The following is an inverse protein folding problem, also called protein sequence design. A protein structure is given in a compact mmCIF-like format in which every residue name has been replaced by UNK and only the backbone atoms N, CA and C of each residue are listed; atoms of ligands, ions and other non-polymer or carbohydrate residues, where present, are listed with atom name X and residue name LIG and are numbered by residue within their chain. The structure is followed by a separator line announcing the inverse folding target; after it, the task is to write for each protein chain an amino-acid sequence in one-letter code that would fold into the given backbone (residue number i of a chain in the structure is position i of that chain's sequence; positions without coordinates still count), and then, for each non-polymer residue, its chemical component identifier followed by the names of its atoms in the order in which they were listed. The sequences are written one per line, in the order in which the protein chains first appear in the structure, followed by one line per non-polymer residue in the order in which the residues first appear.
data_IF_641093318341
#
_entry.id   IF_641093318341
#
_cell.length_a   1.000
_cell.length_b   1.000
_cell.length_c   1.000
_cell.angle_alpha   90.00
_cell.angle_beta   90.00
_cell.angle_gamma   90.00
#
_symmetry.space_group_name_H-M   'P 1'
#
loop_
_entity.id
_entity.type
_entity.pdbx_description
1 polymer ?
#
# COMPACT_ATOMS: atom_id res chain seq x y z
N UNK A 1 -37.16 12.02 -7.25
CA UNK A 1 -37.34 11.40 -5.78
C UNK A 1 -36.01 11.71 -5.43
N UNK A 2 -35.64 12.43 -4.20
CA UNK A 2 -34.40 13.34 -4.04
C UNK A 2 -34.40 12.49 -2.89
N UNK A 3 -32.93 12.18 -2.38
CA UNK A 3 -32.29 11.46 -1.11
C UNK A 3 -31.39 12.10 -0.82
N UNK A 4 -30.85 13.10 -0.33
CA UNK A 4 -29.71 13.84 -0.42
C UNK A 4 -29.29 12.76 1.06
N UNK A 5 -28.26 11.91 1.24
CA UNK A 5 -27.88 11.46 3.04
C UNK A 5 -26.63 11.67 2.40
N UNK A 6 -25.94 12.73 3.58
CA UNK A 6 -24.90 12.91 4.53
C UNK A 6 -23.41 12.55 3.45
N UNK A 7 -22.97 13.95 3.30
CA UNK A 7 -22.22 14.10 3.87
C UNK A 7 -22.06 14.30 5.59
N UNK A 8 -20.74 13.60 6.08
CA UNK A 8 -20.14 13.76 7.37
C UNK A 8 -18.50 13.82 7.12
N UNK A 9 -18.44 15.66 7.69
CA UNK A 9 -17.00 15.58 7.87
C UNK A 9 -17.65 15.81 9.55
N UNK A 10 -16.83 15.77 10.44
CA UNK A 10 -15.55 15.30 11.09
C UNK A 10 -15.62 15.21 12.38
N UNK A 11 -14.44 15.02 13.51
CA UNK A 11 -13.27 15.60 13.58
C UNK A 11 -12.14 14.60 13.50
N UNK A 12 -10.46 14.89 12.74
CA UNK A 12 -10.09 14.83 13.61
C UNK A 12 -9.75 13.81 15.28
N UNK A 13 -9.09 13.07 15.63
CA UNK A 13 -8.39 12.44 16.67
C UNK A 13 -7.35 12.65 17.02
N UNK A 14 -7.63 13.37 18.00
CA UNK A 14 -5.87 13.96 18.51
C UNK A 14 -5.49 12.57 19.10
N UNK A 15 -4.09 12.27 18.04
CA UNK A 15 -3.52 11.44 18.51
C UNK A 15 -2.14 11.97 19.45
N UNK A 16 -2.75 11.87 20.80
CA UNK A 16 -1.25 12.22 22.02
C UNK A 16 -0.23 11.11 21.69
N UNK A 17 0.86 11.46 20.94
CA UNK A 17 2.02 11.09 20.59
C UNK A 17 2.78 12.37 20.56
N UNK A 18 4.00 12.45 21.23
CA UNK A 18 4.94 13.27 21.30
C UNK A 18 4.72 14.47 19.98
N UNK A 19 4.98 15.45 19.57
CA UNK A 19 4.76 15.82 18.57
C UNK A 19 6.48 15.75 17.70
N UNK A 20 6.28 14.64 17.13
CA UNK A 20 7.52 13.84 15.94
C UNK A 20 6.66 13.28 14.71
N UNK A 21 6.93 13.67 14.25
CA UNK A 21 7.07 13.78 12.76
C UNK A 21 5.84 12.52 12.28
N UNK A 22 4.45 12.83 11.56
CA UNK A 22 3.57 12.23 11.16
C UNK A 22 4.11 11.84 10.09
N UNK A 23 4.66 10.76 9.37
CA UNK A 23 4.96 9.81 8.85
C UNK A 23 4.38 10.49 7.31
N UNK A 24 5.80 11.14 6.68
CA UNK A 24 5.35 11.82 5.56
C UNK A 24 4.38 11.29 4.33
N UNK A 25 3.37 12.01 4.28
CA UNK A 25 2.13 11.42 3.80
C UNK A 25 2.72 11.03 2.45
N UNK A 26 3.57 9.59 2.32
CA UNK A 26 4.15 9.16 0.63
C UNK A 26 2.82 8.25 0.34
N UNK A 27 2.44 8.69 -1.26
CA UNK A 27 1.59 7.58 -1.91
C UNK A 27 2.28 6.64 -2.35
N UNK A 28 1.45 5.56 -2.65
CA UNK A 28 2.29 3.94 -3.22
C UNK A 28 1.58 3.35 -3.87
N UNK A 29 1.88 2.58 -4.59
CA UNK A 29 1.36 1.57 -5.70
C UNK A 29 2.14 0.04 -5.83
N UNK A 30 1.31 -0.19 -6.10
CA UNK A 30 1.96 -1.99 -6.44
C UNK A 30 1.04 -2.42 -7.50
N UNK A 31 2.48 -2.79 -8.46
CA UNK A 31 2.25 -2.46 -10.56
C UNK A 31 2.85 -4.25 -10.12
N UNK A 32 1.62 -4.57 -10.99
CA UNK A 32 2.17 -6.15 -11.47
C UNK A 32 2.63 -5.63 -12.96
N UNK A 33 3.82 -6.31 -13.03
CA UNK A 33 4.61 -6.50 -14.54
C UNK A 33 4.80 -7.93 -15.09
N UNK A 34 4.23 -7.57 -16.51
CA UNK A 34 5.49 -8.58 -17.04
C UNK A 34 6.01 -7.53 -18.11
N UNK A 35 7.00 -8.62 -18.14
CA UNK A 35 8.13 -8.35 -19.57
C UNK A 35 7.55 -8.80 -20.64
N UNK A 36 8.44 -7.95 -21.63
CA UNK A 36 8.38 -8.10 -23.07
C UNK A 36 9.15 -9.40 -22.96
N UNK A 37 8.86 -10.04 -24.42
CA UNK A 37 9.84 -10.82 -24.84
C UNK A 37 11.26 -10.67 -25.11
N UNK A 38 11.52 -9.12 -25.36
CA UNK A 38 12.26 -8.81 -25.78
C UNK A 38 13.29 -8.01 -25.04
N UNK A 39 12.49 -8.29 -23.39
CA UNK A 39 13.50 -8.16 -22.54
C UNK A 39 14.00 -8.37 -21.15
N UNK A 40 15.30 -8.98 -21.07
CA UNK A 40 16.01 -10.28 -20.32
C UNK A 40 15.40 -9.47 -18.03
N UNK A 41 15.27 -10.44 -17.91
CA UNK A 41 14.58 -10.17 -16.28
C UNK A 41 15.72 -9.89 -15.67
N UNK A 42 17.35 -9.54 -16.01
CA UNK A 42 18.38 -8.55 -14.97
C UNK A 42 17.86 -7.53 -15.68
N UNK A 43 17.39 -7.15 -17.02
CA UNK A 43 17.07 -5.21 -17.26
C UNK A 43 16.22 -5.10 -16.40
N UNK A 44 15.31 -5.11 -16.20
CA UNK A 44 14.53 -4.91 -14.77
C UNK A 44 14.65 -4.45 -13.78
N UNK A 45 15.42 -5.35 -13.42
CA UNK A 45 16.69 -4.93 -12.24
C UNK A 45 17.21 -4.49 -12.06
N UNK A 46 18.37 -4.16 -12.79
CA UNK A 46 18.95 -2.45 -13.42
C UNK A 46 18.02 -1.42 -12.93
N UNK A 47 17.28 -1.48 -13.77
CA UNK A 47 16.59 -0.19 -13.97
C UNK A 47 16.18 0.58 -12.56
N UNK A 48 15.35 -0.82 -11.61
CA UNK A 48 14.80 -0.95 -10.44
C UNK A 48 15.78 -0.03 -9.08
N UNK A 49 17.03 -0.74 -9.62
CA UNK A 49 18.01 -0.32 -8.75
C UNK A 49 18.59 1.39 -8.65
N UNK A 50 17.97 2.26 -10.19
CA UNK A 50 17.90 3.79 -10.35
C UNK A 50 17.46 3.99 -10.53
N UNK A 51 15.75 3.58 -10.39
CA UNK A 51 14.52 4.41 -9.94
C UNK A 51 14.49 4.91 -8.43
N UNK A 52 13.77 6.26 -8.51
CA UNK A 52 14.16 6.57 -7.10
C UNK A 52 12.67 6.14 -6.35
N UNK A 53 11.65 6.26 -7.22
CA UNK A 53 10.52 5.45 -6.54
C UNK A 53 10.54 4.34 -6.08
N UNK A 54 11.50 3.27 -6.29
CA UNK A 54 11.29 2.03 -6.04
C UNK A 54 11.71 1.82 -4.49
N UNK A 55 10.68 0.89 -3.81
CA UNK A 55 11.22 0.45 -2.75
C UNK A 55 10.97 -0.59 -2.11
N UNK A 56 10.71 -2.02 -3.32
CA UNK A 56 10.70 -3.20 -3.18
C UNK A 56 10.10 -3.84 -4.53
N UNK A 57 10.25 -5.01 -4.85
CA UNK A 57 10.13 -6.02 -5.90
C UNK A 57 10.69 -7.17 -5.47
N UNK A 58 9.54 -8.26 -6.18
CA UNK A 58 9.82 -9.80 -6.07
C UNK A 58 9.39 -10.03 -7.45
N UNK A 59 10.36 -11.29 -7.62
CA UNK A 59 9.66 -12.11 -8.64
C UNK A 59 8.52 -13.16 -8.55
N UNK A 60 7.90 -13.45 -9.14
CA UNK A 60 6.40 -13.79 -9.26
C UNK A 60 6.41 -15.21 -9.82
N UNK A 61 6.30 -16.23 -9.65
CA UNK A 61 5.79 -17.76 -10.43
C UNK A 61 4.52 -17.46 -11.07
N UNK A 62 3.81 -16.58 -11.61
CA UNK A 62 2.53 -16.46 -12.16
C UNK A 62 2.54 -16.20 -13.04
N UNK A 63 1.11 -15.68 -14.33
CA UNK A 63 0.90 -14.68 -15.27
C UNK A 63 1.64 -14.06 -15.51
N UNK A 64 2.28 -13.08 -13.96
CA UNK A 64 2.78 -12.05 -14.30
C UNK A 64 4.72 -12.13 -13.99
N UNK A 65 5.53 -11.20 -14.00
CA UNK A 65 7.10 -11.88 -13.73
C UNK A 65 6.98 -11.12 -12.89
N UNK A 66 7.05 -10.09 -12.54
CA UNK A 66 6.84 -9.41 -11.13
C UNK A 66 5.93 -8.36 -10.14
N UNK A 67 6.09 -8.32 -9.66
CA UNK A 67 5.42 -7.18 -8.65
C UNK A 67 6.51 -5.91 -8.07
N UNK A 68 6.25 -5.15 -8.32
CA UNK A 68 6.78 -3.84 -8.32
C UNK A 68 6.15 -2.75 -7.03
N UNK A 69 6.79 -2.36 -5.84
CA UNK A 69 6.42 -1.39 -5.00
C UNK A 69 6.85 0.06 -4.76
N UNK A 70 5.83 1.18 -5.53
CA UNK A 70 6.45 2.25 -5.82
C UNK A 70 6.04 3.17 -4.96
N UNK A 71 6.65 4.25 -4.25
CA UNK A 71 6.50 5.28 -3.23
C UNK A 71 7.16 6.69 -3.74
N UNK A 72 5.97 7.67 -3.74
CA UNK A 72 6.72 9.33 -3.36
C UNK A 72 5.49 10.21 -3.06
N UNK A 73 6.08 11.47 -3.02
CA UNK A 73 5.23 12.49 -2.47
C UNK A 73 4.34 13.07 -2.90
N UNK A 74 3.96 12.90 -4.34
CA UNK A 74 2.66 12.93 -4.99
C UNK A 74 2.17 11.70 -6.27
N UNK A 75 0.83 11.98 -6.64
CA UNK A 75 0.32 11.00 -7.37
C UNK A 75 1.36 11.05 -8.75
N UNK A 76 1.64 12.24 -9.31
CA UNK A 76 2.05 12.70 -10.50
C UNK A 76 3.68 11.79 -10.92
N UNK A 77 4.36 11.74 -9.73
CA UNK A 77 5.56 11.58 -9.61
C UNK A 77 5.40 9.95 -9.63
N UNK A 78 4.41 9.12 -8.81
CA UNK A 78 4.30 7.98 -9.72
C UNK A 78 3.40 7.85 -10.77
N UNK A 79 2.89 8.46 -11.15
CA UNK A 79 1.84 8.14 -12.40
C UNK A 79 3.55 8.30 -13.53
N UNK A 80 4.70 9.03 -13.49
CA UNK A 80 5.52 9.02 -14.52
C UNK A 80 6.50 8.20 -14.48
N UNK A 81 6.43 7.12 -12.81
CA UNK A 81 7.30 6.39 -12.60
C UNK A 81 6.78 5.27 -13.06
N UNK A 82 5.05 4.50 -13.36
CA UNK A 82 4.69 3.83 -13.90
C UNK A 82 4.89 4.06 -15.32
N UNK A 83 4.81 5.25 -15.93
CA UNK A 83 5.12 5.17 -17.12
C UNK A 83 6.61 4.76 -17.31
N UNK A 84 7.42 5.02 -16.81
CA UNK A 84 8.93 5.20 -17.34
C UNK A 84 9.50 3.63 -16.92
N UNK A 85 8.82 3.00 -16.03
CA UNK A 85 8.75 1.06 -15.88
C UNK A 85 8.54 0.78 -17.06
N UNK A 86 7.58 1.01 -17.65
CA UNK A 86 7.21 0.63 -19.09
C UNK A 86 8.05 0.95 -20.37
N UNK A 87 8.69 1.88 -20.22
CA UNK A 87 9.44 2.62 -21.47
C UNK A 87 11.08 2.46 -21.13
N UNK A 88 11.34 2.43 -20.21
CA UNK A 88 12.60 1.90 -19.27
C UNK A 88 13.00 0.91 -18.99
N UNK A 89 12.07 0.39 -18.28
CA UNK A 89 11.85 -1.02 -17.59
C UNK A 89 11.97 -2.11 -18.09
N UNK A 90 11.28 -1.86 -19.71
CA UNK A 90 10.93 -2.99 -20.62
C UNK A 90 9.64 -3.69 -20.16
N UNK A 91 9.33 -3.01 -19.07
CA UNK A 91 8.11 -3.71 -18.73
C UNK A 91 6.53 -3.30 -19.32
N UNK A 92 5.56 -4.56 -19.92
CA UNK A 92 4.07 -4.67 -19.65
C UNK A 92 3.60 -4.36 -18.55
N UNK A 93 3.17 -3.18 -18.31
CA UNK A 93 1.78 -2.76 -16.84
C UNK A 93 0.82 -3.89 -17.04
N UNK A 94 0.38 -4.55 -16.07
CA UNK A 94 -0.80 -5.37 -16.32
C UNK A 94 -2.19 -4.65 -15.34
N UNK A 95 -1.32 -4.48 -14.12
CA UNK A 95 -2.56 -3.75 -12.58
C UNK A 95 -2.02 -2.72 -12.37
N UNK A 96 -2.46 -1.96 -11.73
CA UNK A 96 -1.41 -0.91 -10.40
C UNK A 96 -2.58 -0.94 -9.52
N UNK A 97 -2.25 -1.13 -8.64
CA UNK A 97 -3.08 -0.71 -7.06
C UNK A 97 -2.69 0.15 -6.44
N UNK A 98 -3.54 1.03 -6.09
CA UNK A 98 -3.33 2.36 -5.20
C UNK A 98 -3.08 1.85 -3.82
N UNK A 99 -2.14 1.84 -2.67
CA UNK A 99 -1.82 1.74 -1.72
C UNK A 99 -2.64 2.37 -0.62
N UNK A 100 -3.94 2.50 0.10
CA UNK A 100 -4.20 3.39 1.04
C UNK A 100 -3.80 3.03 2.53
N UNK A 101 -3.64 2.12 3.16
CA UNK A 101 -3.39 2.03 4.27
C UNK A 101 -3.03 0.62 3.86
N UNK A 102 -1.84 -0.06 5.72
CA UNK A 102 -1.60 -1.59 5.57
C UNK A 102 -2.58 -1.96 6.14
N UNK A 103 -2.99 -3.41 6.51
CA UNK A 103 -3.93 -4.28 7.38
C UNK A 103 -2.66 -4.34 8.15
N UNK A 104 -2.94 -4.37 9.88
CA UNK A 104 -2.12 -4.48 10.56
C UNK A 104 -2.32 -5.77 10.88
N UNK A 105 -2.28 -6.91 10.95
CA UNK A 105 -1.74 -8.44 11.27
C UNK A 105 -1.39 -8.66 12.29
N UNK A 106 -1.26 -7.97 13.64
CA UNK A 106 -1.14 -8.36 14.87
C UNK A 106 -2.29 -8.79 15.42
N UNK A 107 -1.46 -9.79 16.85
CA UNK A 107 -2.83 -10.53 17.22
C UNK A 107 -3.28 -9.55 18.38
N UNK A 108 -4.90 -9.43 18.03
CA UNK A 108 -5.33 -8.76 19.04
C UNK A 108 -5.33 -8.83 20.53
N UNK A 109 -4.74 -8.01 21.09
CA UNK A 109 -4.38 -8.14 21.96
C UNK A 109 -5.97 -8.49 23.19
N UNK A 110 -6.15 -9.15 24.02
CA UNK A 110 -7.53 -9.66 24.70
C UNK A 110 -7.75 -8.47 25.26
N UNK A 111 -8.66 -7.64 25.43
CA UNK A 111 -8.84 -6.92 26.67
C UNK A 111 -8.91 -7.69 27.68
N UNK A 112 -7.94 -7.02 28.79
CA UNK A 112 -7.90 -7.56 30.08
C UNK A 112 -8.33 -6.38 30.48
N UNK A 113 -9.82 -7.57 30.94
CA UNK A 113 -10.92 -6.91 32.28
C UNK A 113 -12.70 -7.21 31.96
N UNK A 114 -12.42 -8.71 30.96
CA UNK A 114 -13.59 -9.17 30.83
C UNK A 114 -13.58 -10.27 32.15
N UNK A 115 -13.79 -9.37 33.75
CA UNK A 115 -14.26 -9.88 34.61
C UNK A 115 -15.02 -11.02 34.82
N UNK A 116 -14.90 -12.65 34.75
CA UNK A 116 -16.20 -13.36 34.44
C UNK A 116 -17.12 -13.08 36.07
N UNK A 117 -18.59 -12.68 35.27
CA UNK A 117 -19.72 -12.28 36.37
C UNK A 117 -19.84 -13.84 37.22
N UNK A 118 -19.67 -13.61 38.23
CA UNK A 118 -20.17 -14.58 38.54
C UNK A 118 -21.64 -14.55 39.63
N UNK A 119 -22.77 -14.86 38.77
CA UNK A 119 -23.94 -14.76 39.04
C UNK A 119 -24.05 -15.88 40.31
N UNK A 120 -24.43 -14.95 41.67
CA UNK A 120 -25.06 -15.62 42.69
C UNK A 120 -26.06 -16.65 42.63
N UNK A 121 -25.71 -17.72 43.67
CA UNK A 121 -27.21 -18.52 43.76
C UNK A 121 -28.44 -18.02 45.14
N UNK A 122 -29.23 -17.54 44.84
CA UNK A 122 -30.26 -17.71 45.91
C UNK A 122 -30.20 -18.68 47.08
N UNK A 123 -30.84 -18.23 48.48
CA UNK A 123 -31.08 -18.54 49.30
C UNK A 123 -32.59 -19.56 49.76
#
# INVERSE_FOLDING_TARGET
MDAGWLVRRTPDQPVDGPPGQEPERRHEVLVGVRLTAATPGSHLLEYLRTEPCAVAAWWIAADIDAVVRLSADSLTTLHRAVVDLRRRGGAEVVVTHSILRALDLSPATPAVGAAPVRLGEPA
#
